data_IF_102949198259
#
_entry.id   IF_102949198259
#
_cell.length_a   1.000
_cell.length_b   1.000
_cell.length_c   1.000
_cell.angle_alpha   90.00
_cell.angle_beta   90.00
_cell.angle_gamma   90.00
#
_symmetry.space_group_name_H-M   'P 1'
#
loop_
_entity.id
_entity.type
_entity.pdbx_description
1 polymer ?
#
# COMPACT_ATOMS: atom_id res chain seq x y z
N UNK A 1 -40.06 -39.33 6.06
CA UNK A 1 -38.08 -39.41 6.57
C UNK A 1 -37.66 -39.92 7.79
N UNK A 2 -37.03 -41.25 7.12
CA UNK A 2 -36.61 -42.21 8.64
C UNK A 2 -35.13 -41.35 9.01
N UNK A 3 -35.35 -40.74 10.69
CA UNK A 3 -34.19 -40.52 11.36
C UNK A 3 -32.90 -40.70 10.87
N UNK A 4 -32.55 -41.70 10.95
CA UNK A 4 -31.32 -42.43 9.66
C UNK A 4 -30.77 -41.80 8.50
N UNK A 5 -32.05 -41.93 7.75
CA UNK A 5 -31.87 -41.10 6.49
C UNK A 5 -31.18 -39.29 7.19
N UNK A 6 -31.77 -38.53 7.75
CA UNK A 6 -32.17 -37.31 8.15
C UNK A 6 -30.47 -36.98 8.94
N UNK A 7 -29.71 -37.70 9.69
CA UNK A 7 -29.01 -37.66 10.25
C UNK A 7 -27.95 -37.96 9.50
N UNK A 8 -27.77 -39.04 7.86
CA UNK A 8 -26.92 -38.76 7.48
C UNK A 8 -26.82 -37.35 6.38
N UNK A 9 -28.15 -37.09 5.87
CA UNK A 9 -27.89 -35.66 4.99
C UNK A 9 -27.32 -35.09 5.58
N UNK A 10 -27.54 -34.75 7.21
CA UNK A 10 -27.37 -33.62 8.18
C UNK A 10 -25.19 -33.86 8.34
N UNK A 11 -24.29 -35.28 8.57
CA UNK A 11 -23.43 -35.02 8.77
C UNK A 11 -23.20 -34.77 6.79
N UNK A 12 -23.14 -35.56 6.11
CA UNK A 12 -22.81 -35.18 4.58
C UNK A 12 -22.76 -33.62 4.43
N UNK A 13 -23.88 -32.68 4.86
CA UNK A 13 -24.16 -31.53 5.18
C UNK A 13 -22.99 -30.79 6.03
N UNK A 14 -22.89 -30.82 6.86
CA UNK A 14 -21.85 -30.76 7.83
C UNK A 14 -20.34 -31.16 7.40
N UNK A 15 -20.04 -31.78 6.75
CA UNK A 15 -18.76 -32.46 6.43
C UNK A 15 -18.40 -31.65 4.86
N UNK A 16 -19.67 -30.96 3.92
CA UNK A 16 -19.35 -30.26 3.06
C UNK A 16 -19.42 -29.34 3.01
N UNK A 17 -19.96 -28.07 4.05
CA UNK A 17 -19.72 -26.87 4.39
C UNK A 17 -18.26 -26.92 5.65
N UNK A 18 -17.95 -27.86 5.93
CA UNK A 18 -16.59 -27.94 6.46
C UNK A 18 -15.35 -27.87 5.62
N UNK A 19 -15.46 -28.51 4.38
CA UNK A 19 -14.36 -28.63 3.89
C UNK A 19 -14.62 -27.78 2.80
N UNK A 20 -15.90 -27.32 2.59
CA UNK A 20 -15.93 -25.71 1.82
C UNK A 20 -15.12 -24.32 2.18
N UNK A 21 -15.59 -24.29 3.96
CA UNK A 21 -14.74 -23.52 4.93
C UNK A 21 -13.37 -23.47 4.59
N UNK A 22 -12.86 -24.62 4.99
CA UNK A 22 -11.48 -24.96 4.50
C UNK A 22 -10.78 -24.80 3.40
N UNK A 23 -11.46 -24.26 2.58
CA UNK A 23 -11.09 -24.53 1.14
C UNK A 23 -10.76 -22.77 0.98
N UNK A 24 -11.93 -21.99 1.58
CA UNK A 24 -11.97 -20.33 1.78
C UNK A 24 -11.07 -20.27 2.60
N UNK A 25 -10.93 -20.77 3.47
CA UNK A 25 -9.83 -20.80 4.43
C UNK A 25 -8.02 -20.46 4.06
N UNK A 26 -7.81 -21.56 2.67
CA UNK A 26 -6.54 -21.71 2.11
C UNK A 26 -6.94 -20.60 1.05
N UNK A 27 -7.77 -20.31 0.27
CA UNK A 27 -7.94 -19.53 -0.72
C UNK A 27 -7.36 -18.18 -0.02
N UNK A 28 -8.03 -17.28 1.14
CA UNK A 28 -8.05 -16.16 1.99
C UNK A 28 -6.72 -15.92 2.48
N UNK A 29 -5.71 -17.13 3.11
CA UNK A 29 -4.49 -17.41 3.06
C UNK A 29 -3.57 -17.08 2.15
N UNK A 30 -4.04 -17.85 0.78
CA UNK A 30 -2.69 -17.61 -0.05
C UNK A 30 -2.88 -16.65 -0.90
N UNK A 31 -3.99 -16.21 -1.29
CA UNK A 31 -4.58 -15.01 -2.49
C UNK A 31 -4.60 -13.41 -2.20
N UNK A 32 -5.41 -14.08 -1.29
CA UNK A 32 -6.07 -12.30 -1.00
C UNK A 32 -4.82 -11.04 0.15
N UNK A 33 -4.22 -11.54 0.25
CA UNK A 33 -3.38 -10.96 1.05
C UNK A 33 -2.62 -9.90 0.14
N UNK A 34 -2.21 -10.19 -0.79
CA UNK A 34 -1.33 -9.44 -1.93
C UNK A 34 -2.58 -8.21 -2.82
N UNK A 35 -4.08 -8.76 -3.11
CA UNK A 35 -5.14 -8.16 -2.95
C UNK A 35 -5.86 -7.33 -2.63
N UNK A 36 -4.91 -7.18 -1.18
CA UNK A 36 -5.65 -6.09 0.17
C UNK A 36 -4.76 -5.55 0.47
N UNK A 37 -3.14 -5.83 0.60
CA UNK A 37 -2.26 -4.98 0.84
C UNK A 37 -1.70 -3.77 -0.26
N UNK A 38 -2.87 -3.08 -0.52
CA UNK A 38 -2.56 -2.29 -1.88
C UNK A 38 -3.10 -0.26 -1.50
N UNK A 39 -2.21 0.36 -2.22
CA UNK A 39 -2.70 1.62 -1.95
C UNK A 39 -4.35 1.90 -2.32
N UNK A 40 -5.23 2.53 -1.46
CA UNK A 40 -6.70 2.22 -1.46
C UNK A 40 -6.80 3.17 -2.83
N UNK A 41 -8.24 3.24 -3.55
CA UNK A 41 -8.73 3.66 -4.41
C UNK A 41 -9.96 5.27 -4.38
N UNK A 42 -9.69 5.59 -3.08
CA UNK A 42 -10.68 6.22 -2.46
C UNK A 42 -9.91 7.15 -1.42
N UNK A 43 -8.86 7.71 -1.80
CA UNK A 43 -8.20 9.10 -0.84
C UNK A 43 -8.53 9.94 -1.58
N UNK A 44 -9.20 10.82 -0.03
CA UNK A 44 -9.76 12.06 0.00
C UNK A 44 -9.09 12.79 1.75
N UNK A 45 -8.65 13.17 1.17
CA UNK A 45 -7.47 13.88 2.33
C UNK A 45 -7.03 15.03 2.19
N UNK A 46 -7.54 15.93 3.46
CA UNK A 46 -6.64 17.22 3.41
C UNK A 46 -5.72 17.48 4.89
N UNK A 47 -4.86 17.47 4.97
CA UNK A 47 -3.54 17.33 5.34
C UNK A 47 -3.37 19.16 5.67
N UNK A 48 -3.29 19.10 7.32
CA UNK A 48 -2.49 20.35 7.80
C UNK A 48 -1.36 20.53 8.63
N UNK A 49 -0.28 21.36 8.51
CA UNK A 49 1.01 21.17 8.92
C UNK A 49 1.05 23.02 9.83
N UNK A 50 1.18 23.13 10.77
CA UNK A 50 1.15 24.47 11.45
C UNK A 50 2.48 24.75 11.74
N UNK A 51 3.25 25.86 11.71
CA UNK A 51 4.34 25.90 11.86
C UNK A 51 5.03 27.72 11.94
N UNK A 52 6.06 28.03 11.68
CA UNK A 52 6.86 29.30 11.85
C UNK A 52 7.72 29.84 10.54
N UNK A 53 8.02 30.72 10.37
CA UNK A 53 8.92 31.14 9.17
C UNK A 53 9.56 32.51 9.44
N UNK A 54 10.53 32.56 8.03
CA UNK A 54 10.61 33.71 7.45
C UNK A 54 10.57 33.92 5.80
N UNK A 55 9.83 34.58 5.69
CA UNK A 55 9.15 34.64 4.23
C UNK A 55 9.07 36.44 3.34
N UNK A 56 9.61 36.60 1.94
CA UNK A 56 9.14 37.52 1.21
C UNK A 56 7.93 37.79 1.27
N UNK A 57 7.37 39.67 1.83
CA UNK A 57 6.04 39.94 1.95
C UNK A 57 6.29 40.31 0.05
N UNK A 58 5.14 39.41 -0.47
CA UNK A 58 5.10 40.10 -1.92
C UNK A 58 4.45 41.52 -2.14
N UNK A 59 3.51 42.36 -0.94
CA UNK A 59 3.61 43.38 -1.14
C UNK A 59 4.67 44.89 -1.84
N UNK A 60 6.05 44.39 -0.95
CA UNK A 60 7.24 44.44 -1.39
C UNK A 60 7.79 45.18 -2.29
N UNK A 61 7.08 44.09 -3.24
CA UNK A 61 7.56 44.23 -4.85
C UNK A 61 6.91 45.74 -5.60
N UNK A 62 6.18 46.27 -4.94
CA UNK A 62 5.61 47.60 -4.88
C UNK A 62 6.06 49.04 -4.51
N UNK A 63 7.38 48.26 -3.28
CA UNK A 63 8.16 49.58 -2.74
C UNK A 63 9.65 50.07 -3.29
N UNK A 64 10.24 50.85 -2.23
CA UNK A 64 11.73 50.95 -2.77
C UNK A 64 12.74 49.78 -2.21
N UNK A 65 12.10 48.46 -1.39
CA UNK A 65 13.38 47.95 -1.09
C UNK A 65 12.14 46.35 -1.44
N UNK A 66 12.53 45.36 -1.26
CA UNK A 66 12.29 43.91 -1.03
C UNK A 66 12.20 44.07 0.54
N UNK A 67 10.76 43.24 1.22
CA UNK A 67 11.35 43.14 2.87
C UNK A 67 10.78 41.43 2.88
N UNK A 68 11.42 41.00 3.82
CA UNK A 68 11.62 39.71 4.53
C UNK A 68 11.13 39.50 5.75
N UNK A 69 9.85 39.14 5.60
CA UNK A 69 9.42 39.06 7.41
C UNK A 69 9.86 38.24 8.32
N UNK A 70 10.10 37.98 9.68
CA UNK A 70 10.80 36.94 10.31
C UNK A 70 9.42 36.52 11.46
N UNK A 71 9.35 35.44 11.92
CA UNK A 71 8.79 34.71 12.81
C UNK A 71 7.73 35.15 12.56
N UNK A 72 6.82 34.61 11.34
CA UNK A 72 5.61 34.28 10.82
C UNK A 72 4.96 33.47 11.19
N UNK A 73 3.57 33.43 11.39
CA UNK A 73 3.04 32.14 11.77
C UNK A 73 2.64 31.39 10.06
N UNK A 74 2.69 30.12 9.89
CA UNK A 74 2.72 29.59 8.68
C UNK A 74 2.01 28.38 8.47
N UNK A 75 1.09 27.97 7.67
CA UNK A 75 0.18 26.54 7.17
C UNK A 75 0.52 26.11 6.35
N UNK A 76 0.87 25.29 6.04
CA UNK A 76 1.66 24.17 5.00
C UNK A 76 -0.06 23.09 4.71
N UNK A 77 -0.72 23.05 4.05
CA UNK A 77 -2.20 22.32 3.33
C UNK A 77 -1.80 21.48 2.40
N UNK A 78 -1.67 20.18 2.55
CA UNK A 78 -2.07 18.92 0.81
C UNK A 78 -3.69 18.41 1.46
N UNK A 79 -3.79 18.73 -0.11
CA UNK A 79 -4.97 18.04 -0.25
C UNK A 79 -4.68 17.18 -1.80
N UNK A 80 -4.99 15.81 -0.78
CA UNK A 80 -4.64 14.62 -1.76
C UNK A 80 -6.12 13.77 -2.50
N UNK A 81 -6.26 13.49 -3.55
CA UNK A 81 -7.11 12.99 -4.12
C UNK A 81 -6.52 11.98 -5.00
N UNK A 82 -7.92 10.61 -5.31
CA UNK A 82 -7.54 9.99 -6.47
C UNK A 82 -8.50 9.96 -7.76
N UNK A 83 -7.37 10.18 -8.82
CA UNK A 83 -7.62 10.48 -9.85
C UNK A 83 -7.61 9.44 -10.96
N UNK A 84 -7.98 10.15 -12.27
CA UNK A 84 -7.97 8.71 -13.32
C UNK A 84 -7.06 8.95 -13.85
N UNK A 85 -6.14 7.75 -14.25
CA UNK A 85 -6.15 6.54 -14.23
C UNK A 85 -6.03 6.03 -13.22
N UNK A 86 -6.90 4.92 -12.56
CA UNK A 86 -7.11 4.11 -11.46
C UNK A 86 -7.80 3.17 -11.89
N UNK A 87 -7.15 1.76 -10.97
CA UNK A 87 -7.82 0.42 -11.11
C UNK A 87 -6.77 -0.30 -10.51
N UNK A 88 -7.50 -1.75 -10.57
CA UNK A 88 -6.73 -2.55 -10.18
C UNK A 88 -5.26 -2.64 -9.40
N UNK A 89 -4.64 -2.19 -10.33
CA UNK A 89 -3.19 -2.35 -10.48
C UNK A 89 -2.28 -1.29 -9.88
N UNK A 90 -2.93 0.08 -10.65
CA UNK A 90 -2.01 1.72 -10.56
C UNK A 90 -3.87 2.94 -10.11
N UNK A 91 -3.12 3.45 -9.17
CA UNK A 91 -3.77 4.73 -8.46
C UNK A 91 -3.18 6.00 -9.12
N UNK A 92 -3.67 6.83 -9.83
CA UNK A 92 -3.43 8.25 -10.00
C UNK A 92 -3.85 9.25 -9.04
N UNK A 93 -2.48 9.70 -8.00
CA UNK A 93 -2.95 10.98 -7.44
C UNK A 93 -2.67 12.26 -7.39
N UNK A 94 -3.99 13.48 -7.36
CA UNK A 94 -3.63 14.81 -7.45
C UNK A 94 -3.93 15.16 -5.90
N UNK A 95 -2.16 15.80 -6.53
CA UNK A 95 -2.12 16.73 -4.24
C UNK A 95 -1.26 17.92 -4.39
N UNK A 96 -2.76 18.81 -4.38
CA UNK A 96 -2.10 20.20 -4.27
C UNK A 96 -2.19 20.69 -2.80
N UNK A 97 -0.60 21.19 -3.28
CA UNK A 97 0.26 21.40 -1.74
C UNK A 97 0.01 23.45 -1.72
N UNK A 98 -0.66 24.14 -0.63
CA UNK A 98 -0.08 25.10 -0.79
C UNK A 98 0.41 25.91 0.93
N UNK A 99 1.77 26.67 0.57
CA UNK A 99 2.11 27.18 2.01
C UNK A 99 1.63 28.31 2.36
N UNK A 100 1.11 29.27 3.12
CA UNK A 100 0.74 30.63 3.46
C UNK A 100 1.18 30.82 5.40
N UNK A 101 1.43 32.50 4.92
CA UNK A 101 1.28 32.88 6.01
C UNK A 101 -0.15 33.07 6.63
N UNK A 102 -0.02 33.04 7.81
CA UNK A 102 -1.57 32.97 8.38
C UNK A 102 -1.97 34.32 9.38
N UNK A 103 -1.47 34.81 9.19
CA UNK A 103 -0.87 36.71 10.06
C UNK A 103 -1.80 37.34 8.70
N UNK A 104 -1.99 37.08 7.26
CA UNK A 104 -2.31 37.89 6.30
C UNK A 104 -3.73 37.49 6.28
N UNK A 105 -4.62 38.03 4.96
CA UNK A 105 -5.76 37.39 5.09
C UNK A 105 -5.92 36.85 2.91
N UNK A 106 -6.56 36.17 3.26
CA UNK A 106 -7.48 35.31 1.31
C UNK A 106 -5.61 35.67 1.04
N UNK A 107 -5.37 35.93 -0.07
CA UNK A 107 -4.41 35.35 -1.35
C UNK A 107 -3.24 35.80 -0.53
N UNK A 108 -3.14 37.37 0.12
CA UNK A 108 -2.40 38.06 0.15
C UNK A 108 -0.92 36.81 1.33
N UNK A 109 -1.54 36.22 2.03
CA UNK A 109 -0.80 35.29 2.46
C UNK A 109 -0.12 33.80 1.97
N UNK A 110 -0.35 33.81 0.81
CA UNK A 110 -0.05 32.33 -0.45
C UNK A 110 1.20 32.90 -0.74
N UNK A 111 2.50 31.79 -0.31
CA UNK A 111 3.83 31.84 -0.29
C UNK A 111 3.91 31.20 -1.55
N UNK A 112 3.64 29.85 -1.31
CA UNK A 112 3.87 28.63 -2.56
C UNK A 112 2.84 27.84 -2.97
N UNK A 113 2.42 27.68 -4.02
CA UNK A 113 1.48 26.83 -4.25
C UNK A 113 1.72 25.81 -5.37
N UNK A 114 1.18 24.32 -5.20
CA UNK A 114 1.48 23.09 -6.52
C UNK A 114 0.66 22.34 -6.20
N UNK A 115 -0.04 21.98 -7.91
CA UNK A 115 -0.72 20.33 -7.62
C UNK A 115 0.20 19.70 -8.33
N UNK A 116 0.73 18.94 -7.91
CA UNK A 116 1.41 17.78 -8.45
C UNK A 116 0.64 16.47 -8.99
N UNK A 117 0.85 15.51 -9.95
CA UNK A 117 0.26 14.54 -10.16
C UNK A 117 1.02 13.23 -10.53
N UNK A 118 0.55 12.26 -9.33
CA UNK A 118 1.77 10.82 -9.59
C UNK A 118 0.61 10.03 -10.14
N UNK A 119 1.32 8.77 -11.07
CA UNK A 119 0.89 7.60 -10.83
C UNK A 119 2.02 6.49 -10.68
N UNK A 120 1.03 5.85 -9.22
CA UNK A 120 2.05 4.84 -8.97
C UNK A 120 1.26 3.07 -9.05
N UNK A 121 2.05 2.46 -8.81
CA UNK A 121 2.02 0.90 -8.95
C UNK A 121 1.35 0.85 -7.18
N UNK A 122 -0.12 0.05 -7.16
CA UNK A 122 -0.73 0.19 -5.71
C UNK A 122 -0.14 -1.22 -4.86
N UNK A 123 0.92 -1.66 -5.30
CA UNK A 123 1.56 -2.73 -4.27
C UNK A 123 2.85 -2.00 -4.12
N UNK A 124 3.76 -1.66 -4.45
CA UNK A 124 4.92 -0.84 -4.16
C UNK A 124 4.86 0.69 -3.78
N UNK A 125 3.94 1.19 -4.25
CA UNK A 125 3.98 2.81 -4.18
C UNK A 125 4.71 3.48 -5.07
N UNK A 126 5.93 2.67 -6.05
CA UNK A 126 6.13 3.11 -6.88
C UNK A 126 5.67 3.88 -8.03
N UNK A 127 6.20 4.95 -8.58
CA UNK A 127 6.15 5.92 -9.47
C UNK A 127 5.99 5.13 -10.71
N UNK A 128 5.07 4.85 -11.72
CA UNK A 128 5.08 4.05 -13.18
C UNK A 128 4.31 4.94 -13.90
N UNK A 129 5.31 4.92 -15.17
CA UNK A 129 5.90 5.28 -16.08
C UNK A 129 4.97 4.31 -17.31
N UNK A 130 4.32 4.65 -18.31
CA UNK A 130 3.80 4.01 -19.34
C UNK A 130 3.85 4.91 -20.96
N UNK A 131 3.70 4.49 -21.73
CA UNK A 131 3.33 5.21 -22.84
C UNK A 131 2.11 5.99 -23.05
N UNK A 132 1.50 6.34 -22.46
CA UNK A 132 0.35 7.19 -21.98
C UNK A 132 0.13 7.70 -20.88
N UNK A 133 1.09 7.47 -19.76
CA UNK A 133 1.79 8.11 -18.32
C UNK A 133 2.96 8.36 -18.50
N UNK A 134 3.65 9.60 -18.56
CA UNK A 134 4.66 9.76 -18.01
C UNK A 134 5.16 9.49 -16.66
N UNK A 135 4.76 9.11 -15.90
CA UNK A 135 4.73 8.83 -14.67
C UNK A 135 4.45 9.56 -13.33
N UNK A 136 4.08 11.45 -13.80
CA UNK A 136 3.74 11.91 -13.58
C UNK A 136 3.81 13.52 -14.21
N UNK A 137 3.08 14.65 -13.16
CA UNK A 137 3.04 15.96 -14.02
C UNK A 137 2.74 17.07 -13.15
N UNK A 138 3.38 18.16 -13.45
CA UNK A 138 2.67 19.34 -12.35
C UNK A 138 2.15 19.96 -13.13
N UNK A 139 1.10 20.45 -12.55
CA UNK A 139 -0.05 21.68 -13.02
C UNK A 139 0.96 23.51 -13.26
N UNK A 140 1.25 23.43 -14.76
CA UNK A 140 1.78 24.75 -15.30
C UNK A 140 1.65 26.25 -13.98
N UNK A 141 2.07 26.61 -13.90
CA UNK A 141 1.92 27.96 -12.96
C UNK A 141 0.97 28.69 -14.01
N UNK A 142 0.44 29.74 -13.15
CA UNK A 142 -0.54 30.89 -13.70
C UNK A 142 -0.88 31.84 -12.96
N UNK A 143 -1.20 33.43 -13.50
CA UNK A 143 -1.45 34.28 -12.84
C UNK A 143 -2.52 34.40 -12.51
N UNK A 144 -2.92 34.79 -10.88
CA UNK A 144 -4.21 35.24 -10.48
C UNK A 144 -5.42 35.33 -11.50
N UNK A 145 -4.98 36.15 -12.31
CA UNK A 145 -6.09 36.72 -13.30
C UNK A 145 -6.00 36.40 -14.89
N UNK A 146 -5.34 34.88 -14.90
CA UNK A 146 -5.49 33.45 -15.98
C UNK A 146 -6.55 33.11 -15.74
N UNK A 147 -7.67 32.84 -16.52
CA UNK A 147 -8.87 32.41 -16.82
C UNK A 147 -9.27 31.28 -17.14
N UNK A 148 -7.60 30.59 -18.33
CA UNK A 148 -8.13 29.10 -19.18
C UNK A 148 -8.20 27.98 -18.15
N UNK A 149 -8.17 27.28 -18.44
CA UNK A 149 -8.30 25.51 -17.59
C UNK A 149 -7.25 25.42 -17.35
N UNK A 150 -6.48 25.18 -16.46
CA UNK A 150 -4.97 24.61 -16.27
C UNK A 150 -4.46 23.65 -17.09
N UNK A 151 -3.35 23.73 -17.76
CA UNK A 151 -2.44 22.68 -18.46
C UNK A 151 -1.39 21.93 -17.50
N UNK A 152 -1.10 21.07 -17.70
CA UNK A 152 -0.02 20.33 -16.99
C UNK A 152 1.32 19.97 -17.90
N UNK A 153 2.72 19.98 -17.15
CA UNK A 153 3.62 19.89 -17.81
C UNK A 153 4.05 18.71 -16.87
N UNK A 154 4.64 17.22 -18.30
CA UNK A 154 5.26 16.33 -18.01
C UNK A 154 6.33 16.33 -16.64
N UNK A 155 6.03 15.56 -15.95
CA UNK A 155 7.22 15.93 -14.63
C UNK A 155 7.56 14.05 -14.23
N UNK A 156 8.07 13.28 -14.67
CA UNK A 156 8.38 11.81 -14.61
C UNK A 156 8.80 11.75 -13.09
N UNK A 157 7.90 10.81 -12.31
CA UNK A 157 8.30 10.70 -11.17
C UNK A 157 9.64 9.39 -10.51
N UNK A 158 10.59 9.49 -9.79
CA UNK A 158 11.03 8.35 -9.94
C UNK A 158 11.14 8.05 -7.86
N UNK A 159 10.58 6.84 -7.97
CA UNK A 159 10.91 6.48 -6.28
C UNK A 159 9.23 6.64 -6.01
N UNK A 160 9.19 6.27 -4.16
CA UNK A 160 7.98 6.91 -3.71
C UNK A 160 7.54 8.44 -3.47
N UNK A 161 6.24 9.12 -3.04
CA UNK A 161 6.06 10.70 -3.46
C UNK A 161 5.25 10.79 -2.25
N UNK A 162 4.03 10.10 -2.46
CA UNK A 162 2.99 10.97 -1.07
C UNK A 162 2.57 9.35 0.21
N UNK A 163 3.51 8.30 -0.41
CA UNK A 163 2.97 6.96 0.56
C UNK A 163 4.03 5.79 0.59
N UNK A 164 3.98 5.42 1.38
CA UNK A 164 4.91 4.04 1.32
C UNK A 164 4.21 2.91 1.53
N UNK A 165 4.36 1.31 0.40
CA UNK A 165 4.00 0.28 0.39
C UNK A 165 3.37 -0.34 1.36
N UNK A 166 2.71 -1.00 1.69
CA UNK A 166 2.05 -1.61 2.79
C UNK A 166 3.63 -3.12 2.69
N UNK A 167 3.52 -3.52 4.04
CA UNK A 167 4.29 -4.20 4.91
C UNK A 167 5.82 -3.05 5.13
N UNK A 168 5.79 -1.97 5.21
CA UNK A 168 6.83 -0.87 5.07
C UNK A 168 8.19 -1.70 5.58
N UNK A 169 9.10 -1.82 4.76
CA UNK A 169 10.32 -2.39 5.95
C UNK A 169 11.25 -1.07 6.11
N UNK A 170 12.17 -1.55 7.33
CA UNK A 170 13.56 -0.86 7.52
C UNK A 170 14.55 -0.66 6.60
N UNK A 171 14.25 0.02 5.63
CA UNK A 171 15.17 0.29 4.61
C UNK A 171 15.06 1.58 4.14
N UNK A 172 15.85 2.13 3.30
CA UNK A 172 16.12 3.42 2.42
C UNK A 172 15.30 3.44 1.46
N UNK A 173 14.77 3.83 0.90
CA UNK A 173 13.59 4.00 -0.30
C UNK A 173 14.02 5.45 -0.59
N UNK A 174 13.93 5.60 -2.36
CA UNK A 174 13.96 6.64 -3.16
C UNK A 174 12.52 7.17 -2.73
N UNK A 175 12.54 8.48 -2.41
CA UNK A 175 11.55 9.33 -2.25
C UNK A 175 11.38 10.72 -3.26
N UNK A 176 10.35 10.77 -3.82
CA UNK A 176 10.38 12.13 -4.84
C UNK A 176 10.34 13.76 -4.29
N UNK A 177 11.06 14.47 -4.86
CA UNK A 177 10.76 15.72 -4.25
C UNK A 177 10.16 16.37 -4.96
N UNK A 178 9.29 17.05 -5.70
CA UNK A 178 8.40 17.62 -6.68
C UNK A 178 9.26 19.07 -6.93
N UNK A 179 9.45 19.64 -5.57
CA UNK A 179 10.19 21.19 -6.04
C UNK A 179 11.44 21.14 -6.66
N UNK A 180 12.80 19.82 -6.26
CA UNK A 180 14.09 19.71 -6.48
C UNK A 180 13.26 18.78 -7.67
N UNK A 181 12.44 18.57 -8.40
CA UNK A 181 12.17 17.28 -9.42
C UNK A 181 12.94 16.15 -10.03
N UNK A 182 13.29 15.60 -8.53
CA UNK A 182 14.38 14.52 -8.23
C UNK A 182 13.93 13.76 -6.79
N UNK A 183 14.68 12.24 -6.84
CA UNK A 183 14.30 11.41 -6.04
C UNK A 183 15.43 11.86 -5.09
N UNK A 184 15.42 11.87 -3.36
CA UNK A 184 16.54 11.92 -2.63
C UNK A 184 15.89 10.36 -1.56
N UNK A 185 17.11 9.83 -0.86
CA UNK A 185 16.88 8.69 0.21
C UNK A 185 16.36 9.35 1.18
N UNK A 186 14.82 8.75 1.68
CA UNK A 186 14.26 8.49 2.98
C UNK A 186 14.80 7.48 3.39
N UNK A 187 15.57 7.81 4.78
CA UNK A 187 16.52 6.95 5.23
C UNK A 187 15.52 6.37 6.59
N UNK A 188 15.57 5.24 7.05
CA UNK A 188 14.74 4.60 7.73
C UNK A 188 15.83 5.68 9.45
N UNK A 189 15.20 6.22 10.22
CA UNK A 189 16.02 6.64 11.16
C UNK A 189 15.33 6.08 12.95
N UNK A 190 14.71 5.23 12.98
CA UNK A 190 14.10 3.99 14.20
C UNK A 190 12.51 3.86 14.26
N UNK A 191 12.38 3.91 15.62
CA UNK A 191 10.66 3.90 15.32
C UNK A 191 10.08 4.93 16.49
N UNK A 192 8.93 5.00 16.10
CA UNK A 192 8.50 6.44 17.56
C UNK A 192 6.74 5.66 17.74
N UNK A 193 6.47 6.26 18.71
CA UNK A 193 4.93 6.22 18.88
C UNK A 193 4.58 7.36 18.64
N UNK A 194 2.91 7.23 17.70
CA UNK A 194 2.08 8.36 17.55
C UNK A 194 0.99 8.70 17.42
N UNK A 195 0.45 8.59 18.60
CA UNK A 195 -1.23 8.60 18.79
C UNK A 195 -1.14 7.13 19.42
N UNK A 196 -0.41 6.63 20.02
CA UNK A 196 -0.41 5.01 20.15
C UNK A 196 -0.46 3.74 18.92
N UNK A 197 0.31 4.55 17.85
CA UNK A 197 0.73 3.56 16.45
C UNK A 197 2.14 3.47 16.49
N UNK A 198 2.79 2.34 16.97
CA UNK A 198 4.47 2.55 16.38
C UNK A 198 4.77 2.47 15.06
N UNK A 199 4.84 3.35 14.93
CA UNK A 199 5.38 4.20 13.90
C UNK A 199 7.29 3.80 13.18
N UNK A 200 7.69 3.84 11.72
CA UNK A 200 9.02 3.87 11.36
C UNK A 200 9.11 5.30 11.10
N UNK A 201 9.99 5.78 11.38
CA UNK A 201 10.99 7.48 11.14
C UNK A 201 11.73 7.51 10.08
N UNK A 202 11.63 8.26 9.57
CA UNK A 202 12.70 8.17 8.08
C UNK A 202 12.95 9.78 7.74
N UNK A 203 13.79 9.55 7.05
CA UNK A 203 14.39 11.37 7.61
C UNK A 203 15.15 11.43 5.92
N UNK A 204 14.62 12.39 4.99
CA UNK A 204 15.09 13.11 3.44
C UNK A 204 15.67 14.51 3.72
N UNK A 205 16.82 14.33 2.94
CA UNK A 205 17.57 15.40 2.91
C UNK A 205 17.96 16.14 1.53
N UNK A 206 17.54 17.30 0.96
CA UNK A 206 17.48 17.96 0.02
C UNK A 206 18.70 19.03 0.04
N UNK A 207 19.77 19.03 0.10
CA UNK A 207 20.59 19.86 -0.53
C UNK A 207 21.46 20.54 1.38
N UNK A 208 20.99 19.65 2.44
CA UNK A 208 21.82 19.69 3.68
C UNK A 208 22.54 18.51 3.84
N UNK A 209 23.29 18.32 4.72
CA UNK A 209 24.45 17.10 5.27
C UNK A 209 23.75 16.40 6.21
N UNK A 210 23.60 15.58 6.45
CA UNK A 210 23.47 14.60 8.16
C UNK A 210 22.98 16.02 9.34
N UNK A 211 24.06 16.57 9.20
CA UNK A 211 24.38 17.79 10.42
C UNK A 211 23.40 18.59 10.28
N UNK A 212 22.46 19.16 8.83
CA UNK A 212 21.71 20.13 8.76
C UNK A 212 22.21 21.31 8.43
N UNK A 213 23.77 21.06 7.77
CA UNK A 213 24.08 22.33 7.03
C UNK A 213 24.24 22.14 5.71
N UNK A 214 23.65 23.20 4.83
CA UNK A 214 23.51 23.35 3.69
C UNK A 214 24.70 23.05 2.76
N UNK A 215 24.77 22.28 2.34
CA UNK A 215 26.51 21.66 1.58
C UNK A 215 25.87 21.89 -0.57
N UNK A 216 24.76 20.71 -0.86
CA UNK A 216 24.55 21.66 -2.09
C UNK A 216 23.18 22.04 -2.45
N UNK A 217 22.84 23.01 -2.19
CA UNK A 217 21.36 23.12 -2.45
C UNK A 217 21.08 23.35 -3.91
N UNK A 218 19.60 22.74 -4.28
CA UNK A 218 19.48 23.09 -5.54
C UNK A 218 19.17 23.77 -6.13
N UNK A 219 19.55 24.48 -7.40
CA UNK A 219 19.05 25.08 -8.39
C UNK A 219 17.77 25.07 -8.56
N UNK A 220 16.80 26.15 -8.49
CA UNK A 220 15.37 26.00 -8.67
C UNK A 220 15.08 25.70 -9.84
N UNK A 221 14.45 24.76 -10.08
CA UNK A 221 13.68 24.03 -11.74
C UNK A 221 12.58 24.75 -11.59
N UNK A 222 12.58 25.89 -12.88
CA UNK A 222 11.70 26.51 -13.19
C UNK A 222 10.55 25.69 -13.89
N UNK A 223 9.58 26.24 -13.38
CA UNK A 223 8.50 25.38 -14.78
C UNK A 223 7.66 26.32 -15.79
N UNK A 224 8.25 27.54 -15.61
CA UNK A 224 8.64 28.21 -17.24
C UNK A 224 9.53 28.67 -18.18
N UNK A 225 9.29 28.55 -19.33
CA UNK A 225 10.37 28.74 -20.65
C UNK A 225 11.30 30.17 -20.61
N UNK A 226 11.18 30.55 -19.75
CA UNK A 226 11.71 32.28 -19.20
C UNK A 226 12.27 32.01 -18.03
N UNK A 227 12.30 31.25 -17.29
CA UNK A 227 13.06 31.05 -15.94
C UNK A 227 12.54 32.48 -14.83
N UNK A 228 11.59 32.89 -15.15
CA UNK A 228 10.80 33.81 -14.73
C UNK A 228 11.07 33.93 -13.33
N UNK A 229 10.34 33.05 -12.55
CA UNK A 229 9.98 32.04 -10.91
C UNK A 229 11.55 31.80 -10.50
N UNK A 230 12.59 31.47 -11.44
CA UNK A 230 13.70 31.09 -11.18
C UNK A 230 14.95 32.04 -10.86
N UNK A 231 14.65 33.36 -11.87
CA UNK A 231 15.75 34.01 -11.94
C UNK A 231 15.39 35.68 -11.97
N UNK A 232 15.70 35.81 -10.93
CA UNK A 232 15.31 37.73 -10.70
C UNK A 232 16.54 38.80 -11.25
N UNK A 233 16.28 39.55 -11.82
CA UNK A 233 17.08 40.52 -12.28
C UNK A 233 16.45 42.13 -11.36
N UNK A 234 17.15 42.84 -10.50
CA UNK A 234 16.98 43.80 -9.69
C UNK A 234 17.68 44.75 -9.09
N UNK A 235 17.62 46.04 -9.13
CA UNK A 235 18.58 46.91 -8.65
C UNK A 235 18.92 46.81 -7.48
N UNK A 236 20.10 46.98 -7.07
CA UNK A 236 21.16 46.24 -5.89
C UNK A 236 20.32 47.10 -4.50
N UNK A 237 19.89 48.18 -4.89
CA UNK A 237 18.89 48.62 -3.50
C UNK A 237 17.40 48.43 -3.03
N UNK A 238 16.59 47.34 -4.39
CA UNK A 238 15.89 46.45 -4.05
C UNK A 238 15.67 45.11 -3.61
N UNK A 239 17.07 44.77 -3.65
CA UNK A 239 17.81 43.28 -2.86
C UNK A 239 18.28 43.83 -1.46
N UNK A 240 18.59 44.71 -1.04
CA UNK A 240 19.18 45.58 0.08
C UNK A 240 20.33 45.00 0.39
N UNK A 241 21.44 44.86 -1.10
CA UNK A 241 22.71 44.30 -0.69
C UNK A 241 23.51 45.34 -1.20
N UNK A 242 25.21 45.67 -0.55
CA UNK A 242 25.89 46.60 -0.77
C UNK A 242 26.39 46.80 -1.99
N UNK A 243 26.78 48.15 -2.38
CA UNK A 243 27.32 48.10 -3.63
C UNK A 243 26.21 49.37 -4.43
N UNK A 244 27.02 49.41 -6.05
CA UNK A 244 25.67 51.21 -6.35
C UNK A 244 24.89 50.95 -6.92
N UNK A 245 23.69 51.55 -5.31
CA UNK A 245 22.26 51.46 -5.91
C UNK A 245 21.62 51.00 -7.23
N UNK A 246 21.76 51.31 -7.93
CA UNK A 246 21.57 51.68 -9.36
C UNK A 246 21.72 50.09 -10.34
N UNK A 247 23.08 49.37 -9.74
CA UNK A 247 23.76 48.18 -10.60
C UNK A 247 22.59 47.20 -10.28
N UNK A 248 22.44 46.70 -11.50
CA UNK A 248 20.95 45.35 -11.62
C UNK A 248 21.77 44.39 -11.44
N UNK A 249 21.22 43.61 -10.20
CA UNK A 249 21.67 42.61 -9.87
C UNK A 249 20.76 41.29 -9.98
N UNK A 250 21.23 40.32 -10.88
CA UNK A 250 20.92 38.99 -11.38
C UNK A 250 20.83 37.84 -9.83
N UNK A 251 20.13 37.54 -9.55
CA UNK A 251 20.14 36.06 -8.59
C UNK A 251 19.02 35.25 -9.11
N UNK A 252 19.69 34.25 -9.01
CA UNK A 252 19.15 32.23 -8.74
C UNK A 252 18.51 32.16 -7.54
N UNK A 253 16.77 32.14 -8.10
CA UNK A 253 16.73 30.75 -6.74
C UNK A 253 17.06 29.58 -6.21
N UNK A 254 17.56 29.32 -5.12
CA UNK A 254 17.63 27.83 -4.55
C UNK A 254 16.74 27.37 -3.98
N UNK A 255 16.60 25.94 -3.54
CA UNK A 255 15.97 25.28 -2.76
C UNK A 255 16.89 23.70 -2.44
N UNK A 256 16.37 24.29 -0.63
CA UNK A 256 16.62 23.13 0.17
C UNK A 256 15.54 22.25 0.90
N UNK A 257 15.33 20.84 1.46
CA UNK A 257 14.50 20.74 2.19
C UNK A 257 15.12 19.91 3.66
N UNK A 258 14.89 20.06 4.70
CA UNK A 258 14.84 18.24 5.33
C UNK A 258 13.58 18.05 6.05
N UNK A 259 13.37 16.81 5.54
CA UNK A 259 11.79 15.94 6.03
C UNK A 259 11.47 14.93 7.22
N UNK A 260 11.20 14.79 7.76
CA UNK A 260 11.06 13.49 8.64
C UNK A 260 9.54 13.60 8.65
N UNK A 261 9.72 12.02 8.08
CA UNK A 261 8.20 11.37 8.01
C UNK A 261 8.47 10.05 8.91
N UNK A 262 6.90 9.98 9.74
CA UNK A 262 6.25 9.10 10.51
C UNK A 262 5.28 7.85 9.62
N UNK A 263 5.81 6.59 9.20
CA UNK A 263 4.98 6.28 8.81
C UNK A 263 3.70 4.68 9.12
N UNK A 264 3.18 4.64 9.13
CA UNK A 264 2.83 2.97 10.03
C UNK A 264 3.13 2.01 9.50
N UNK A 265 3.94 1.56 9.44
CA UNK A 265 4.63 0.05 9.20
C UNK A 265 3.93 -1.34 8.23
N UNK A 266 2.80 -1.46 8.54
CA UNK A 266 1.61 -2.27 7.84
C UNK A 266 0.58 -1.28 6.70
N UNK A 267 0.29 0.00 6.88
CA UNK A 267 -0.10 0.38 6.24
C UNK A 267 0.43 0.96 5.17
N UNK A 268 1.64 1.81 5.54
CA UNK A 268 2.45 2.62 4.65
C UNK A 268 1.78 4.17 4.45
N UNK A 269 0.87 4.33 5.25
CA UNK A 269 0.39 5.90 5.33
C UNK A 269 1.38 6.28 6.16
N UNK A 270 1.50 7.80 5.76
CA UNK A 270 2.17 8.85 6.55
C UNK A 270 1.63 9.55 7.42
N UNK A 271 1.61 9.32 8.82
CA UNK A 271 0.71 9.47 9.81
C UNK A 271 0.86 11.02 10.65
N UNK A 272 2.38 11.46 10.52
CA UNK A 272 3.25 12.56 10.41
C UNK A 272 4.00 13.02 10.05
N UNK A 273 4.34 13.97 9.35
CA UNK A 273 5.27 14.83 9.26
C UNK A 273 5.90 15.77 9.97
N UNK A 274 7.53 16.33 9.55
CA UNK A 274 7.90 17.66 9.85
C UNK A 274 9.07 18.16 8.81
N UNK A 275 9.15 19.15 8.32
CA UNK A 275 9.43 20.00 7.13
C UNK A 275 10.09 21.27 7.76
N UNK A 276 11.75 21.03 7.00
CA UNK A 276 12.03 22.53 7.18
C UNK A 276 12.31 22.85 5.85
N UNK A 277 11.56 23.75 4.73
CA UNK A 277 11.75 24.13 3.48
C UNK A 277 12.44 25.41 3.40
N UNK A 278 13.43 25.52 2.22
CA UNK A 278 14.45 26.62 2.29
C UNK A 278 14.35 27.02 0.87
N UNK A 279 13.46 28.35 0.61
CA UNK A 279 14.00 28.95 -1.08
C UNK A 279 14.30 30.20 -0.22
N UNK A 280 15.54 30.29 -1.42
CA UNK A 280 16.40 32.00 -1.07
C UNK A 280 17.00 32.10 -2.75
N UNK A 281 17.32 33.69 -2.74
CA UNK A 281 17.80 34.22 -3.85
C UNK A 281 18.92 33.97 -3.26
N UNK A 282 20.09 34.20 -4.50
CA UNK A 282 21.71 34.52 -3.89
C UNK A 282 22.64 34.69 -5.80
N UNK A 283 23.66 34.70 -5.68
CA UNK A 283 24.75 34.56 -6.67
C UNK A 283 25.44 33.68 -6.46
N UNK A 284 25.59 33.14 -5.42
CA UNK A 284 26.31 32.19 -4.69
C UNK A 284 25.50 31.28 -4.27
N UNK A 285 25.63 30.11 -4.84
CA UNK A 285 24.39 28.58 -3.95
C UNK A 285 24.29 28.50 -2.69
N UNK A 286 25.61 28.58 -2.17
CA UNK A 286 26.14 28.43 -0.76
C UNK A 286 26.46 29.80 0.44
N UNK A 287 25.68 30.95 -0.62
CA UNK A 287 25.65 31.99 0.26
C UNK A 287 24.08 33.11 -0.09
N UNK A 288 23.57 32.27 1.25
CA UNK A 288 22.02 32.62 0.68
C UNK A 288 22.08 34.26 0.96
N UNK A 289 21.43 34.94 0.16
CA UNK A 289 21.63 36.47 0.71
C UNK A 289 20.13 37.33 0.48
N UNK A 290 18.85 36.71 -0.02
CA UNK A 290 17.64 36.94 0.17
C UNK A 290 16.69 35.57 0.12
N UNK A 291 15.91 35.69 1.61
CA UNK A 291 14.80 34.65 1.64
C UNK A 291 13.46 34.57 1.20
N UNK A 292 13.41 33.62 0.49
CA UNK A 292 11.83 33.96 -0.39
C UNK A 292 11.23 33.18 0.59
N UNK A 293 11.08 31.71 1.07
CA UNK A 293 10.48 30.98 2.11
C UNK A 293 11.63 30.11 2.44
N UNK A 294 11.82 30.50 4.51
CA UNK A 294 12.44 29.34 5.08
C UNK A 294 11.16 29.22 5.94
N UNK A 295 11.06 28.17 6.12
CA UNK A 295 10.03 27.57 6.98
C UNK A 295 10.06 26.14 7.65
N UNK A 296 9.48 26.04 8.94
CA UNK A 296 9.38 24.65 9.61
C UNK A 296 7.82 24.66 9.70
N UNK A 297 7.52 23.64 9.77
CA UNK A 297 5.90 23.27 9.84
C UNK A 297 5.79 21.40 10.37
N UNK A 298 5.05 21.43 11.06
CA UNK A 298 4.93 20.25 11.76
C UNK A 298 2.98 19.88 11.50
N UNK A 299 3.02 18.51 11.23
CA UNK A 299 1.38 18.28 10.85
C UNK A 299 0.98 18.33 12.42
N UNK A 300 0.00 19.32 12.28
CA UNK A 300 -1.16 19.62 13.38
C UNK A 300 -2.16 18.11 13.55
N UNK A 301 -2.29 18.37 15.21
CA UNK A 301 -3.08 16.81 16.37
C UNK A 301 -4.48 16.18 15.23
N UNK A 302 -5.11 17.50 14.32
CA UNK A 302 -6.41 17.06 13.54
C UNK A 302 -5.83 16.36 12.58
N UNK A 303 -5.01 16.73 12.03
CA UNK A 303 -4.24 15.46 11.00
C UNK A 303 -3.89 14.21 10.88
N UNK A 304 -3.09 14.77 12.17
CA UNK A 304 -2.61 13.19 12.79
C UNK A 304 -3.58 11.81 13.36
N UNK A 305 -4.52 12.64 14.15
CA UNK A 305 -5.26 11.63 14.20
C UNK A 305 -6.49 10.99 13.25
N UNK A 306 -6.62 11.95 12.28
CA UNK A 306 -7.18 11.51 11.02
C UNK A 306 -6.37 10.37 10.31
N UNK A 307 -5.24 11.05 10.14
CA UNK A 307 -4.47 9.53 9.15
C UNK A 307 -4.00 8.53 10.13
N UNK A 308 -4.04 8.66 11.10
CA UNK A 308 -4.01 7.53 12.33
C UNK A 308 -4.97 6.62 12.03
N UNK A 309 -6.72 7.03 12.19
CA UNK A 309 -7.32 6.81 11.90
C UNK A 309 -7.65 5.62 10.59
N UNK A 310 -7.23 6.46 9.46
CA UNK A 310 -7.03 5.48 8.05
C UNK A 310 -6.02 4.61 8.63
N UNK A 311 -4.99 4.85 9.03
CA UNK A 311 -3.88 3.72 9.21
C UNK A 311 -4.40 2.66 10.17
N UNK A 312 -5.24 2.85 11.08
CA UNK A 312 -6.06 1.74 11.58
C UNK A 312 -6.81 0.95 10.72
N UNK A 313 -7.62 1.52 10.05
CA UNK A 313 -9.02 1.20 9.58
C UNK A 313 -8.43 0.38 8.35
N UNK A 314 -6.96 0.64 7.67
CA UNK A 314 -6.30 0.05 6.54
C UNK A 314 -5.52 -1.25 7.16
N UNK A 315 -5.13 -1.49 8.78
CA UNK A 315 -4.80 -2.64 9.38
C UNK A 315 -5.41 -3.44 9.20
N UNK A 316 -6.85 -2.83 9.75
CA UNK A 316 -8.19 -3.83 10.49
C UNK A 316 -8.45 -4.67 9.21
N UNK A 317 -8.59 -4.05 7.58
CA UNK A 317 -9.30 -4.83 6.63
C UNK A 317 -7.92 -5.68 6.05
N UNK A 318 -6.70 -5.61 6.36
CA UNK A 318 -5.59 -6.49 6.01
C UNK A 318 -5.87 -7.47 7.39
N UNK A 319 -5.95 -7.25 8.50
CA UNK A 319 -5.95 -8.62 9.86
C UNK A 319 -7.47 -9.14 9.78
N UNK A 320 -8.38 -8.66 8.98
CA UNK A 320 -9.70 -9.08 9.07
C UNK A 320 -9.63 -10.35 7.68
N UNK A 321 -9.14 -10.13 6.46
CA UNK A 321 -9.07 -10.63 5.53
C UNK A 321 -7.72 -11.50 5.50
N UNK A 322 -6.24 -10.92 6.01
CA UNK A 322 -5.27 -12.03 6.28
C UNK A 322 -5.20 -13.03 7.34
N UNK A 323 -5.38 -12.53 8.43
CA UNK A 323 -5.38 -13.53 9.35
C UNK A 323 -6.63 -14.18 10.06
N UNK A 324 -8.33 -12.91 10.16
CA UNK A 324 -9.09 -13.18 11.11
C UNK A 324 -10.01 -14.33 10.56
N UNK A 325 -10.87 -13.78 9.09
CA UNK A 325 -11.54 -14.84 8.22
C UNK A 325 -10.76 -16.35 8.06
N UNK A 326 -9.66 -16.27 7.99
CA UNK A 326 -8.57 -17.54 7.38
C UNK A 326 -8.77 -18.74 8.81
N UNK A 327 -8.20 -17.68 10.35
CA UNK A 327 -8.73 -18.99 11.36
C UNK A 327 -9.56 -19.35 11.82
N UNK A 328 -10.57 -18.48 11.34
CA UNK A 328 -12.13 -18.96 12.16
C UNK A 328 -13.10 -19.56 11.57
N UNK A 329 -12.61 -19.87 9.82
CA UNK A 329 -13.45 -20.33 8.89
C UNK A 329 -12.44 -21.70 8.89
N UNK A 330 -11.25 -22.17 9.44
CA UNK A 330 -9.92 -22.83 9.69
C UNK A 330 -10.96 -23.70 11.00
N UNK A 331 -10.97 -23.28 11.56
CA UNK A 331 -11.61 -23.90 13.33
C UNK A 331 -12.60 -24.44 13.26
N UNK A 332 -13.66 -23.70 12.26
CA UNK A 332 -15.12 -23.59 12.21
C UNK A 332 -15.48 -25.44 11.28
N UNK A 333 -14.78 -25.03 10.01
CA UNK A 333 -14.28 -25.97 9.24
C UNK A 333 -14.06 -27.22 9.55
N UNK A 334 -12.63 -26.88 10.79
CA UNK A 334 -12.67 -28.66 11.13
C UNK A 334 -13.23 -28.94 12.06
N UNK A 335 -13.78 -28.22 13.02
CA UNK A 335 -15.02 -28.34 13.98
C UNK A 335 -16.29 -29.19 13.01
N UNK A 336 -16.79 -28.60 12.35
CA UNK A 336 -18.22 -29.25 10.96
C UNK A 336 -17.44 -30.10 10.21
N UNK A 337 -16.22 -30.46 9.78
CA UNK A 337 -15.42 -31.98 9.61
C UNK A 337 -15.73 -33.17 10.59
N UNK A 338 -15.31 -32.83 11.91
CA UNK A 338 -14.76 -33.63 13.22
C UNK A 338 -16.49 -33.76 13.64
N UNK A 339 -17.28 -33.33 13.85
CA UNK A 339 -18.71 -33.48 14.02
C UNK A 339 -19.27 -34.04 13.16
N UNK A 340 -19.29 -33.71 11.67
CA UNK A 340 -20.21 -34.44 10.72
C UNK A 340 -19.58 -35.99 10.79
N UNK A 341 -18.17 -36.08 11.01
CA UNK A 341 -17.92 -37.41 10.55
C UNK A 341 -18.04 -38.64 11.54
N UNK A 342 -18.49 -37.93 12.90
CA UNK A 342 -18.28 -38.79 14.45
C UNK A 342 -20.19 -38.47 14.36
N UNK A 343 -21.37 -37.98 13.54
CA UNK A 343 -22.79 -37.96 13.68
C UNK A 343 -22.86 -39.54 12.21
N UNK A 344 -21.66 -38.82 11.24
CA UNK A 344 -22.63 -40.13 10.32
C UNK A 344 -21.41 -41.52 10.73
N UNK A 345 -20.71 -41.46 11.85
CA UNK A 345 -20.37 -42.51 12.36
C UNK A 345 -21.39 -43.11 13.30
N UNK A 346 -22.07 -42.51 14.21
CA UNK A 346 -22.79 -42.99 14.66
C UNK A 346 -23.97 -43.62 14.35
N UNK A 347 -24.39 -43.05 13.23
CA UNK A 347 -25.77 -43.21 12.36
C UNK A 347 -25.18 -44.84 11.47
N UNK A 348 -23.90 -45.10 11.17
CA UNK A 348 -23.48 -46.50 10.63
C UNK A 348 -23.75 -47.31 11.52
N UNK A 349 -23.67 -47.14 12.84
CA UNK A 349 -23.13 -48.22 13.95
C UNK A 349 -24.87 -48.42 14.37
N UNK A 350 -25.73 -47.57 14.49
CA UNK A 350 -27.00 -47.59 14.80
C UNK A 350 -28.14 -48.66 13.44
N UNK A 351 -27.55 -48.87 12.62
CA UNK A 351 -27.67 -49.43 11.38
C UNK A 351 -26.98 -50.96 11.39
N UNK A 352 -26.30 -51.34 11.84
CA UNK A 352 -25.18 -52.26 12.13
C UNK A 352 -25.65 -52.84 13.49
N UNK A 353 -26.60 -52.67 14.53
CA UNK A 353 -27.20 -52.48 15.71
C UNK A 353 -29.20 -53.56 15.31
N UNK A 354 -29.33 -53.18 13.83
CA UNK A 354 -30.75 -53.07 13.80
C UNK A 354 -30.56 -53.94 12.78
N UNK A 355 -29.49 -54.87 11.73
CA UNK A 355 -29.58 -56.05 11.57
C UNK A 355 -29.12 -57.16 12.22
N UNK A 356 -30.51 -57.84 12.55
CA UNK A 356 -30.50 -59.25 13.15
C UNK A 356 -29.97 -59.93 12.64
N UNK A 357 -28.43 -60.68 12.52
CA UNK A 357 -28.20 -61.81 11.66
C UNK A 357 -29.12 -63.50 12.01
N UNK A 358 -30.58 -63.03 12.37
CA UNK A 358 -31.38 -64.23 12.89
C UNK A 358 -32.48 -64.71 11.55
N UNK A 359 -32.37 -63.62 10.61
CA UNK A 359 -33.64 -63.92 9.43
C UNK A 359 -32.90 -64.58 8.08
N UNK A 360 -32.26 -65.49 7.76
CA UNK A 360 -32.74 -66.12 6.47
C UNK A 360 -32.91 -67.84 6.24
N UNK A 361 -33.62 -68.10 7.67
CA UNK A 361 -33.62 -69.68 7.27
C UNK A 361 -34.89 -69.49 7.80
N UNK A 362 -36.14 -69.53 6.66
CA UNK A 362 -37.27 -70.41 6.58
C UNK A 362 -38.62 -69.53 5.59
N UNK A 363 -38.53 -70.18 4.32
CA UNK A 363 -39.55 -70.60 3.86
C UNK A 363 -41.05 -70.08 3.50
N UNK A 364 -41.32 -70.01 2.32
CA UNK A 364 -42.73 -69.72 2.31
C UNK A 364 -42.82 -69.96 0.61
N UNK A 365 -42.63 -71.04 -0.16
CA UNK A 365 -43.42 -71.48 -1.39
C UNK A 365 -44.70 -71.36 -1.41
N UNK A 366 -45.62 -70.49 -2.98
CA UNK A 366 -47.00 -71.24 -2.66
C UNK A 366 -47.24 -70.29 -4.59
N UNK A 367 -46.78 -71.35 -5.61
CA UNK A 367 -47.81 -71.69 -6.84
C UNK A 367 -47.12 -72.71 -7.37
N UNK A 368 -47.64 -73.72 -8.26
CA UNK A 368 -47.26 -75.19 -8.93
C UNK A 368 -47.91 -75.25 -10.26
N UNK A 369 -47.16 -75.80 -10.89
CA UNK A 369 -47.48 -76.72 -12.19
C UNK A 369 -46.55 -75.72 -13.36
N UNK A 370 -45.75 -76.42 -14.13
CA UNK A 370 -46.12 -77.84 -15.11
C UNK A 370 -44.77 -78.82 -15.20
N UNK A 371 -45.17 -79.85 -15.22
CA UNK A 371 -44.24 -80.89 -15.57
C UNK A 371 -43.62 -80.82 -16.93
N UNK A 372 -42.69 -81.35 -17.07
CA UNK A 372 -41.67 -82.35 -17.70
C UNK A 372 -40.18 -82.32 -18.40
N UNK A 373 -39.86 -83.75 -17.46
CA UNK A 373 -38.08 -83.51 -17.95
C UNK A 373 -37.43 -85.14 -17.38
N UNK A 374 -37.32 -86.20 -17.45
CA UNK A 374 -36.76 -87.03 -16.72
C UNK A 374 -35.57 -87.27 -16.44
N UNK A 375 -34.28 -87.44 -15.28
CA UNK A 375 -33.17 -87.62 -14.82
C UNK A 375 -32.71 -88.84 -15.56
N UNK A 376 -31.37 -88.59 -15.73
CA UNK A 376 -30.48 -89.34 -15.84
C UNK A 376 -28.52 -89.54 -15.54
N UNK A 377 -28.28 -90.20 -14.07
CA UNK A 377 -27.06 -90.46 -13.57
C UNK A 377 -25.57 -91.07 -14.08
N UNK A 378 -24.67 -91.21 -13.74
CA UNK A 378 -23.07 -90.87 -13.56
C UNK A 378 -22.06 -90.88 -14.48
N UNK A 379 -20.80 -90.58 -14.52
CA UNK A 379 -20.08 -90.89 -13.77
C UNK A 379 -19.06 -90.10 -13.52
N UNK A 380 -17.67 -90.60 -12.41
CA UNK A 380 -16.70 -90.49 -11.96
C UNK A 380 -15.58 -90.00 -13.37
N UNK A 381 -14.85 -89.23 -12.81
CA UNK A 381 -13.61 -89.57 -11.67
C UNK A 381 -12.78 -88.67 -11.76
N UNK A 382 -11.98 -89.14 -10.15
CA UNK A 382 -10.94 -88.60 -9.70
C UNK A 382 -9.40 -89.65 -9.92
N UNK A 383 -8.85 -88.70 -10.28
CA UNK A 383 -7.53 -89.59 -10.09
C UNK A 383 -6.40 -88.81 -9.23
N UNK A 384 -5.48 -88.99 -9.04
CA UNK A 384 -4.23 -88.24 -8.24
C UNK A 384 -2.76 -88.67 -8.92
N UNK A 385 -1.79 -87.48 -9.64
CA UNK A 385 -0.98 -87.28 -8.54
C UNK A 385 0.44 -88.33 -8.32
N UNK A 386 1.60 -87.47 -8.81
CA UNK A 386 2.76 -87.44 -8.45
C UNK A 386 3.67 -88.33 -9.12
N UNK A 387 4.86 -88.16 -8.93
CA UNK A 387 6.09 -87.45 -9.43
C UNK A 387 7.44 -88.10 -10.53
N UNK A 388 8.35 -86.71 -10.37
CA UNK A 388 9.82 -86.96 -9.93
C UNK A 388 10.82 -86.20 -10.46
N UNK A 389 11.78 -86.07 -9.38
CA UNK A 389 12.92 -85.13 -9.23
C UNK A 389 14.14 -84.81 -10.21
N UNK A 390 14.94 -83.71 -10.21
CA UNK A 390 16.39 -83.50 -10.59
C UNK A 390 17.57 -84.84 -10.32
N UNK A 391 18.29 -84.50 -10.80
CA UNK A 391 19.56 -83.23 -10.53
C UNK A 391 20.53 -82.82 -11.71
N UNK A 392 21.77 -82.26 -11.56
CA UNK A 392 22.69 -81.37 -10.65
C UNK A 392 23.52 -80.11 -10.82
N UNK A 393 23.42 -79.11 -9.82
CA UNK A 393 25.03 -78.89 -9.05
C UNK A 393 25.31 -77.86 -9.71
N UNK A 394 25.27 -76.86 -9.55
CA UNK A 394 25.79 -75.92 -8.39
C UNK A 394 27.18 -75.06 -8.66
N UNK A 395 27.60 -74.07 -8.20
CA UNK A 395 27.16 -72.94 -7.45
C UNK A 395 27.82 -71.36 -7.67
N UNK A 396 28.33 -70.53 -6.77
CA UNK A 396 27.51 -69.17 -7.30
C UNK A 396 28.83 -68.29 -7.34
N UNK A 397 28.63 -66.99 -7.23
CA UNK A 397 28.87 -65.77 -6.21
C UNK A 397 28.19 -64.43 -6.77
N UNK A 398 28.26 -63.68 -5.90
CA UNK A 398 27.61 -62.30 -5.85
C UNK A 398 28.27 -61.08 -6.23
N UNK A 399 28.15 -59.80 -5.58
CA UNK A 399 27.85 -58.72 -6.38
C UNK A 399 29.13 -57.33 -7.03
N UNK A 400 28.91 -56.72 -7.49
CA UNK A 400 29.41 -54.88 -7.11
C UNK A 400 28.01 -54.51 -7.72
#
# INVERSE_FOLDING_TARGET
>A
MNRAVALRIAACGLMGLGAALLIAALLLSTYTKGKISKVPLDIDTTLISDGTGTAFDPASLLGERFVVDRDIPMAFQQQITVESPSNADVVTLQVGSTLRRTDKQQDNGLLLAMVDTVTMDRSSAMAVTSESNPGGAVQKPRAIEDDQPPTNIALPHDGLTYRFPFDTEKKTYPLFDPIAQKAYDANYDGEEDVNGLTTYKFTQNVGYDAEGKLVEPVKYASLYEDDADAQVTARAALWGVEGDPEEPITMSRFYAAERTLWVDPVSGTIVKSDEHGYHYYARDALRPEVTFADYTVTTNEESVESQVASARSERDRVALWGRILPITFTAVGLVLLVGGALLGSFSLRAESALIDPGLDEADHGFFQRDDAGEPVPGAEAKTEKLPAQRPTDLPPDRPV
#
